data_IF_159977313501
#
_entry.id   IF_159977313501
#
_cell.length_a   1.000
_cell.length_b   1.000
_cell.length_c   1.000
_cell.angle_alpha   90.00
_cell.angle_beta   90.00
_cell.angle_gamma   90.00
#
_symmetry.space_group_name_H-M   'P 1'
#
loop_
_entity.id
_entity.type
_entity.pdbx_description
1 polymer ?
#
# COMPACT_ATOMS: atom_id res chain seq x y z
N UNK A 1 -24.48 9.91 -21.90
CA UNK A 1 -23.07 9.57 -21.12
C UNK A 1 -23.16 9.58 -19.46
N UNK A 2 -22.76 8.77 -19.20
CA UNK A 2 -22.94 7.65 -17.93
C UNK A 2 -21.78 8.79 -17.15
N UNK A 3 -21.97 8.80 -16.36
CA UNK A 3 -21.25 9.98 -15.26
C UNK A 3 -20.21 8.95 -14.66
N UNK A 4 -19.14 9.34 -15.12
CA UNK A 4 -17.68 8.95 -14.30
C UNK A 4 -17.76 8.80 -12.72
N UNK A 5 -18.54 7.68 -12.29
CA UNK A 5 -18.35 7.49 -11.46
C UNK A 5 -16.75 7.00 -10.67
N UNK A 6 -16.28 8.03 -10.63
CA UNK A 6 -14.84 7.81 -10.59
C UNK A 6 -14.84 7.75 -8.76
N UNK A 7 -15.43 7.03 -8.07
CA UNK A 7 -15.10 6.61 -7.20
C UNK A 7 -13.62 6.61 -6.76
N UNK A 8 -13.27 6.99 -6.52
CA UNK A 8 -11.30 6.72 -5.78
C UNK A 8 -11.38 6.90 -4.16
N UNK A 9 -11.77 5.65 -3.80
CA UNK A 9 -11.16 5.83 -1.71
C UNK A 9 -10.32 5.79 -1.58
N UNK A 10 -8.81 5.90 -2.69
CA UNK A 10 -7.70 5.43 -2.31
C UNK A 10 -6.90 6.71 -1.48
N UNK A 11 -7.62 7.94 -1.49
CA UNK A 11 -6.79 9.35 -1.32
C UNK A 11 -5.94 9.24 -0.33
N UNK A 12 -6.72 8.94 0.83
CA UNK A 12 -6.79 8.93 2.40
C UNK A 12 -5.51 8.16 2.39
N UNK A 13 -4.88 6.78 2.12
CA UNK A 13 -4.11 6.02 2.43
C UNK A 13 -2.54 6.34 1.66
N UNK A 14 -2.93 6.57 0.12
CA UNK A 14 -1.85 8.10 -0.78
C UNK A 14 -0.86 8.85 -0.10
N UNK A 15 -1.87 9.11 1.19
CA UNK A 15 -0.92 10.87 1.09
C UNK A 15 0.09 10.61 2.25
N UNK A 16 -0.04 9.19 3.23
CA UNK A 16 1.33 9.47 4.04
C UNK A 16 2.54 8.47 3.09
N UNK A 17 1.83 7.57 2.74
CA UNK A 17 3.33 7.00 1.11
C UNK A 17 3.94 8.44 0.88
N UNK A 18 2.96 9.13 0.43
CA UNK A 18 3.65 10.78 -0.61
C UNK A 18 4.46 11.37 0.42
N UNK A 19 4.22 11.21 1.95
CA UNK A 19 5.48 12.39 2.16
C UNK A 19 6.35 11.81 2.17
N UNK A 20 6.83 10.39 2.61
CA UNK A 20 8.24 9.52 2.71
C UNK A 20 8.71 9.71 1.52
N UNK A 21 7.78 9.14 0.72
CA UNK A 21 8.64 8.68 -0.96
C UNK A 21 9.47 10.41 -1.17
N UNK A 22 8.77 11.50 -1.21
CA UNK A 22 9.13 12.68 -1.09
C UNK A 22 10.86 13.15 -0.39
N UNK A 23 10.61 12.56 0.95
CA UNK A 23 12.14 12.81 1.31
C UNK A 23 13.10 11.82 0.73
N UNK A 24 12.79 10.34 0.34
CA UNK A 24 13.87 9.48 -0.19
C UNK A 24 13.88 9.69 -1.64
N UNK A 25 13.18 10.21 -1.98
CA UNK A 25 13.29 10.61 -3.42
C UNK A 25 13.84 12.07 -3.47
N UNK A 26 14.24 13.25 -2.46
CA UNK A 26 14.62 14.62 -2.65
C UNK A 26 16.52 13.86 -1.74
N UNK A 27 16.31 12.63 -1.25
CA UNK A 27 18.05 11.99 -1.18
C UNK A 27 18.77 11.43 -2.01
N UNK A 28 17.60 11.23 -2.99
CA UNK A 28 18.34 10.65 -4.62
C UNK A 28 18.69 11.94 -5.37
N UNK A 29 17.92 12.65 -5.38
CA UNK A 29 17.84 13.86 -6.54
C UNK A 29 19.17 14.74 -6.25
N UNK A 30 19.36 14.94 -4.66
CA UNK A 30 20.65 15.36 -3.79
C UNK A 30 21.95 14.69 -4.35
N UNK A 31 21.89 13.24 -4.14
CA UNK A 31 23.24 12.71 -4.11
C UNK A 31 24.05 12.95 -5.47
N UNK A 32 22.90 12.71 -6.51
CA UNK A 32 23.10 12.85 -8.18
C UNK A 32 23.96 14.12 -8.42
N UNK A 33 23.55 15.42 -7.70
CA UNK A 33 23.53 16.82 -8.07
C UNK A 33 25.28 16.84 -7.80
N UNK A 34 25.64 16.14 -6.51
CA UNK A 34 26.87 16.49 -6.22
C UNK A 34 28.39 15.86 -6.66
N UNK A 35 28.28 15.17 -7.88
CA UNK A 35 29.05 14.56 -8.54
C UNK A 35 29.71 15.15 -9.68
N UNK A 36 29.48 16.56 -9.67
CA UNK A 36 30.30 17.12 -11.07
C UNK A 36 30.43 18.58 -10.42
N UNK A 37 31.88 18.80 -10.45
CA UNK A 37 32.72 20.37 -10.63
C UNK A 37 32.78 20.88 -9.02
N UNK A 38 34.17 21.12 -8.50
CA UNK A 38 34.32 21.83 -7.23
C UNK A 38 34.20 23.13 -7.18
N UNK A 39 33.69 23.99 -7.09
CA UNK A 39 33.05 25.16 -7.17
C UNK A 39 32.03 25.12 -5.36
N UNK A 40 33.05 25.73 -4.35
CA UNK A 40 33.02 25.88 -2.63
C UNK A 40 31.49 26.86 -2.44
N UNK A 41 30.62 27.16 -3.50
CA UNK A 41 29.72 27.59 -3.19
C UNK A 41 28.67 26.57 -2.36
N UNK A 42 28.10 26.76 -0.84
CA UNK A 42 26.96 26.50 -0.36
C UNK A 42 25.65 26.05 -1.57
N UNK A 43 25.58 25.52 -1.16
CA UNK A 43 23.65 24.95 -1.98
C UNK A 43 23.03 26.11 -1.57
N UNK A 44 22.49 27.08 -2.34
CA UNK A 44 21.21 27.65 -1.68
C UNK A 44 20.38 27.10 -1.50
N UNK A 45 19.64 27.03 -0.72
CA UNK A 45 18.30 26.61 -0.13
C UNK A 45 17.20 27.02 -1.20
N UNK A 46 17.06 25.41 -1.76
CA UNK A 46 15.88 25.13 -2.98
C UNK A 46 15.06 25.89 -2.74
N UNK A 47 14.25 26.63 -3.51
CA UNK A 47 13.80 27.98 -3.37
C UNK A 47 12.18 27.20 -3.10
N UNK A 48 11.73 27.19 -1.83
CA UNK A 48 10.82 26.19 -1.58
C UNK A 48 9.46 25.84 -2.51
N UNK A 49 9.49 24.77 -3.33
CA UNK A 49 8.85 24.78 -4.66
C UNK A 49 7.64 24.18 -3.68
N UNK A 50 6.18 24.57 -3.48
CA UNK A 50 5.14 24.19 -3.08
C UNK A 50 4.94 23.12 -3.81
N UNK A 51 4.88 22.19 -2.30
CA UNK A 51 4.27 20.94 -2.62
C UNK A 51 2.68 20.51 -2.80
N UNK A 52 2.43 20.39 -4.18
CA UNK A 52 0.38 19.59 -4.08
C UNK A 52 0.77 18.73 -4.13
N UNK A 53 0.15 18.23 -3.46
CA UNK A 53 -0.59 16.34 -2.91
C UNK A 53 -1.77 16.08 -4.08
N UNK A 54 -1.28 14.95 -4.70
CA UNK A 54 -2.02 14.59 -5.94
C UNK A 54 -1.61 15.36 -7.09
N UNK A 55 -0.57 15.60 -7.19
CA UNK A 55 -0.71 16.88 -8.69
C UNK A 55 -0.57 15.58 -9.70
N UNK A 56 0.42 14.72 -9.16
CA UNK A 56 0.45 13.25 -10.35
C UNK A 56 -0.44 12.72 -10.92
N UNK A 57 -1.59 12.11 -10.21
CA UNK A 57 -2.56 11.92 -10.34
C UNK A 57 -3.12 13.07 -11.02
N UNK A 58 -3.24 14.14 -11.07
CA UNK A 58 -4.16 14.86 -11.38
C UNK A 58 -3.50 14.98 -13.28
N UNK A 59 -2.09 14.92 -13.04
CA UNK A 59 -1.80 14.96 -14.40
C UNK A 59 -1.94 14.02 -15.23
N UNK A 60 -1.52 12.51 -14.16
CA UNK A 60 -2.27 11.22 -15.18
C UNK A 60 -3.80 11.28 -15.70
N UNK A 61 -4.45 11.62 -14.80
CA UNK A 61 -6.43 12.13 -15.22
C UNK A 61 -6.01 13.15 -16.56
N UNK A 62 -5.23 14.43 -16.40
CA UNK A 62 -5.54 14.89 -17.82
C UNK A 62 -4.85 14.26 -18.90
N UNK A 63 -3.92 13.67 -18.96
CA UNK A 63 -3.05 12.82 -20.21
C UNK A 63 -4.27 11.80 -20.27
N UNK A 64 -5.19 11.08 -19.38
CA UNK A 64 -6.24 10.14 -19.72
C UNK A 64 -7.30 11.19 -20.77
N UNK A 65 -7.59 12.11 -20.41
CA UNK A 65 -8.37 12.97 -20.97
C UNK A 65 -7.92 13.13 -22.54
N UNK A 66 -6.39 13.92 -22.34
CA UNK A 66 -6.22 13.75 -23.92
C UNK A 66 -6.15 12.58 -24.94
N UNK A 67 -5.51 11.57 -24.17
CA UNK A 67 -6.05 10.04 -25.01
C UNK A 67 -7.64 10.18 -25.23
N UNK A 68 -8.46 10.27 -24.59
CA UNK A 68 -9.65 10.02 -24.67
C UNK A 68 -10.37 11.50 -26.17
N UNK A 69 -9.85 12.36 -26.21
CA UNK A 69 -10.29 13.55 -27.43
C UNK A 69 -9.30 13.23 -28.63
N UNK A 70 -8.69 11.91 -28.85
CA UNK A 70 -7.51 11.73 -29.98
C UNK A 70 -8.25 11.46 -31.06
N UNK A 71 -9.40 10.45 -30.78
CA UNK A 71 -10.28 9.56 -31.65
C UNK A 71 -9.48 8.46 -32.10
N UNK A 72 -8.23 8.31 -32.52
CA UNK A 72 -7.83 7.23 -32.19
C UNK A 72 -7.80 5.89 -31.24
N UNK A 73 -8.96 5.50 -30.48
CA UNK A 73 -8.76 4.45 -29.49
C UNK A 73 -9.26 3.66 -30.44
N UNK A 74 -8.14 2.03 -30.23
CA UNK A 74 -8.18 1.37 -30.39
C UNK A 74 -8.98 0.13 -29.54
N UNK A 75 -9.24 -0.90 -29.61
CA UNK A 75 -9.64 -2.16 -28.95
C UNK A 75 -8.67 -1.96 -27.47
N UNK A 76 -8.86 -2.37 -26.45
CA UNK A 76 -7.89 -2.71 -25.43
C UNK A 76 -8.00 -4.31 -25.46
N UNK A 77 -6.17 -4.83 -25.71
CA UNK A 77 -5.84 -6.22 -25.44
C UNK A 77 -5.84 -6.48 -24.12
N UNK A 78 -6.44 -5.78 -23.27
CA UNK A 78 -7.27 -6.50 -22.25
C UNK A 78 -8.35 -7.56 -21.98
N UNK A 79 -8.94 -8.14 -20.60
CA UNK A 79 -9.86 -8.56 -20.73
C UNK A 79 -10.82 -7.70 -19.79
N UNK A 80 -11.91 -7.59 -20.17
CA UNK A 80 -13.01 -6.29 -19.51
C UNK A 80 -13.28 -6.67 -18.16
N UNK A 81 -12.60 -7.10 -16.97
CA UNK A 81 -12.73 -7.25 -16.01
C UNK A 81 -11.40 -7.14 -15.32
N UNK A 82 -11.68 -6.16 -14.27
CA UNK A 82 -10.59 -5.95 -13.04
C UNK A 82 -10.29 -6.59 -11.83
N UNK A 83 -9.12 -6.28 -10.97
CA UNK A 83 -9.27 -6.96 -10.07
C UNK A 83 -10.13 -6.76 -8.53
N UNK A 84 -11.14 -7.54 -8.23
CA UNK A 84 -12.23 -7.52 -7.10
C UNK A 84 -11.68 -7.27 -5.51
N UNK A 85 -11.28 -5.74 -5.60
CA UNK A 85 -10.44 -5.57 -3.97
C UNK A 85 -11.56 -6.37 -2.68
N UNK A 86 -12.61 -6.37 -3.15
CA UNK A 86 -13.58 -6.76 -2.10
C UNK A 86 -13.78 -8.12 -1.86
N UNK A 87 -13.23 -8.81 -2.85
CA UNK A 87 -12.98 -10.26 -2.84
C UNK A 87 -11.44 -10.60 -2.47
N UNK A 88 -10.88 -9.88 -1.77
CA UNK A 88 -9.52 -9.56 -1.38
C UNK A 88 -8.27 -9.67 -2.56
N UNK A 89 -8.91 -10.00 -4.17
CA UNK A 89 -7.89 -9.78 -4.93
C UNK A 89 -6.88 -8.61 -5.31
N UNK A 90 -6.47 -7.61 -4.80
CA UNK A 90 -5.36 -6.91 -4.91
C UNK A 90 -4.64 -6.97 -3.48
N UNK A 91 -4.55 -8.49 -2.65
CA UNK A 91 -3.85 -8.34 -1.72
C UNK A 91 -2.48 -8.71 -1.91
N UNK A 92 -1.37 -7.86 -1.20
CA UNK A 92 -0.26 -9.05 -1.59
C UNK A 92 0.48 -9.48 -0.35
N UNK A 93 -0.48 -9.78 1.20
CA UNK A 93 -0.24 -10.15 1.98
C UNK A 93 -0.56 -11.85 1.97
N UNK A 94 -1.21 -12.02 1.13
CA UNK A 94 -1.84 -13.63 0.84
C UNK A 94 -2.62 -13.93 -0.38
N UNK A 95 -2.31 -13.05 -1.57
CA UNK A 95 -2.76 -13.59 -2.51
C UNK A 95 -3.43 -15.09 -3.28
N UNK A 96 -4.56 -15.18 -3.58
CA UNK A 96 -4.91 -16.60 -4.24
C UNK A 96 -4.69 -16.61 -5.97
N UNK A 97 -4.48 -17.13 -6.53
CA UNK A 97 -5.08 -16.86 -8.03
C UNK A 97 -6.15 -16.92 -8.34
N UNK A 98 -6.19 -15.99 -9.30
CA UNK A 98 -7.64 -15.68 -10.25
C UNK A 98 -7.60 -16.15 -11.42
N UNK A 99 -8.77 -16.24 -12.03
CA UNK A 99 -8.31 -16.35 -13.69
C UNK A 99 -8.39 -14.80 -14.33
N UNK A 100 -8.32 -13.91 -13.66
CA UNK A 100 -7.39 -12.76 -14.43
C UNK A 100 -5.46 -12.60 -14.61
N UNK A 101 -5.56 -13.71 -13.54
CA UNK A 101 -4.38 -13.23 -13.54
C UNK A 101 -3.31 -14.29 -14.88
N UNK A 102 -4.05 -15.24 -15.20
CA UNK A 102 -3.99 -16.13 -16.52
C UNK A 102 -3.84 -15.35 -17.77
N UNK A 103 -5.18 -14.45 -18.07
CA UNK A 103 -5.39 -13.34 -18.69
C UNK A 103 -4.70 -12.72 -19.47
N UNK A 104 -4.01 -12.05 -18.63
CA UNK A 104 -3.29 -10.79 -18.20
C UNK A 104 -1.55 -11.29 -18.30
N UNK A 105 -1.88 -12.53 -17.85
CA UNK A 105 0.11 -13.48 -18.45
C UNK A 105 -0.13 -13.76 -19.99
N UNK A 106 -1.13 -14.10 -20.84
CA UNK A 106 -1.35 -14.74 -21.70
C UNK A 106 -1.02 -13.18 -22.72
N UNK A 107 -1.70 -11.91 -22.29
CA UNK A 107 -1.85 -10.97 -22.88
C UNK A 107 -0.17 -9.90 -22.91
N UNK A 108 0.67 -10.40 -21.65
CA UNK A 108 1.72 -9.97 -21.76
C UNK A 108 2.95 -10.82 -22.69
N UNK A 109 2.37 -12.26 -22.68
CA UNK A 109 3.14 -13.11 -23.62
C UNK A 109 2.89 -12.59 -25.24
N UNK A 110 2.00 -11.84 -25.62
CA UNK A 110 1.54 -11.21 -27.03
C UNK A 110 2.10 -9.82 -27.38
N UNK A 111 2.26 -9.23 -26.23
CA UNK A 111 2.75 -8.38 -26.26
C UNK A 111 4.50 -8.57 -26.21
N UNK A 112 5.10 -9.26 -25.55
CA UNK A 112 6.63 -9.22 -25.79
C UNK A 112 6.72 -9.73 -26.78
N UNK A 113 6.25 -10.83 -27.58
CA UNK A 113 6.04 -10.69 -29.00
C UNK A 113 5.83 -10.12 -30.34
N UNK A 114 5.23 -9.03 -29.83
CA UNK A 114 4.50 -8.11 -30.62
C UNK A 114 5.97 -7.22 -31.24
N UNK A 115 5.95 -6.19 -32.44
CA UNK A 115 6.49 -5.63 -33.01
C UNK A 115 6.70 -4.32 -32.05
N UNK A 116 7.80 -3.25 -32.88
CA UNK A 116 7.87 -2.01 -31.76
C UNK A 116 6.25 -1.33 -32.16
N UNK A 117 5.63 -0.94 -33.23
CA UNK A 117 4.50 -0.93 -33.62
C UNK A 117 3.39 -0.77 -32.89
N UNK A 118 3.15 -2.48 -33.03
CA UNK A 118 2.19 -3.24 -32.39
C UNK A 118 1.85 -2.85 -30.96
N UNK A 119 3.16 -3.07 -30.35
CA UNK A 119 3.32 -2.27 -29.01
C UNK A 119 2.80 -1.11 -28.36
N UNK A 120 2.93 -0.22 -29.35
CA UNK A 120 2.52 1.46 -29.53
C UNK A 120 1.01 1.60 -29.28
N UNK A 121 0.49 0.65 -30.56
CA UNK A 121 -1.02 0.52 -30.76
C UNK A 121 -1.41 -0.23 -29.71
N UNK A 122 -0.88 -1.28 -28.96
CA UNK A 122 -1.43 -1.93 -27.42
C UNK A 122 -1.56 -1.06 -26.61
N UNK A 123 -0.34 -0.60 -26.32
CA UNK A 123 -0.67 0.62 -25.27
C UNK A 123 -1.39 2.03 -25.32
N UNK A 124 -1.65 2.29 -26.25
CA UNK A 124 -2.49 3.72 -26.43
C UNK A 124 -3.71 3.18 -26.54
N UNK A 125 -4.00 1.68 -26.83
CA UNK A 125 -5.43 1.38 -26.55
C UNK A 125 -6.12 1.28 -25.02
N UNK A 126 -4.79 1.22 -24.34
CA UNK A 126 -5.10 0.91 -22.59
C UNK A 126 -5.73 1.81 -22.04
N UNK A 127 -6.56 1.85 -21.03
CA UNK A 127 -7.02 3.11 -20.19
C UNK A 127 -6.11 3.10 -18.54
N UNK A 128 -6.77 4.16 -18.22
CA UNK A 128 -6.24 4.37 -16.86
C UNK A 128 -6.65 3.81 -16.25
N UNK A 129 -7.35 3.07 -16.11
CA UNK A 129 -8.27 1.68 -14.90
C UNK A 129 -7.35 0.28 -15.11
N UNK A 130 -7.37 0.18 -16.72
CA UNK A 130 -6.41 -0.82 -16.97
C UNK A 130 -4.77 -0.89 -16.88
N UNK A 131 -4.48 0.37 -16.93
CA UNK A 131 -2.81 0.25 -15.85
C UNK A 131 -2.68 0.13 -14.70
N UNK A 132 -4.11 0.44 -14.00
CA UNK A 132 -4.09 0.42 -12.56
C UNK A 132 -4.47 -1.55 -12.24
N UNK A 133 -5.19 -1.87 -13.47
CA UNK A 133 -5.54 -3.76 -13.34
C UNK A 133 -3.72 -4.05 -13.96
N UNK A 134 -3.15 -3.63 -14.40
CA UNK A 134 -1.70 -3.99 -14.80
C UNK A 134 -0.47 -3.76 -13.80
N UNK A 135 -0.83 -2.57 -12.88
CA UNK A 135 -0.09 -2.48 -11.63
C UNK A 135 -0.02 -3.64 -10.50
N UNK A 136 -1.23 -3.66 -10.78
CA UNK A 136 -1.84 -4.96 -9.64
C UNK A 136 -1.55 -6.47 -9.68
N UNK A 137 -1.84 -6.87 -11.12
CA UNK A 137 -1.17 -7.88 -11.65
C UNK A 137 0.70 -8.22 -11.56
N UNK A 138 1.15 -6.96 -11.87
CA UNK A 138 3.13 -7.28 -11.72
C UNK A 138 3.21 -7.33 -10.34
N UNK A 139 2.42 -6.46 -9.06
CA UNK A 139 2.85 -6.55 -8.14
C UNK A 139 2.38 -8.21 -7.28
N UNK A 140 0.66 -8.64 -7.66
CA UNK A 140 0.77 -9.79 -7.65
C UNK A 140 1.81 -11.14 -8.19
N UNK A 141 2.69 -10.85 -9.40
CA UNK A 141 3.32 -11.38 -9.95
C UNK A 141 4.49 -11.59 -9.20
N UNK A 142 5.12 -10.41 -8.34
CA UNK A 142 6.07 -10.51 -7.35
C UNK A 142 6.31 -11.69 -6.66
N UNK A 143 4.73 -11.84 -5.76
CA UNK A 143 4.74 -12.62 -4.89
C UNK A 143 4.40 -14.01 -5.49
N UNK A 144 3.55 -14.28 -6.34
CA UNK A 144 3.87 -15.85 -7.11
C UNK A 144 5.13 -16.63 -7.96
N UNK A 145 5.52 -15.27 -8.34
CA UNK A 145 7.21 -15.90 -8.36
C UNK A 145 8.05 -15.99 -7.48
N UNK A 146 7.81 -15.75 -6.00
CA UNK A 146 8.71 -16.21 -5.06
C UNK A 146 7.89 -17.62 -4.42
N UNK A 147 6.77 -17.85 -4.34
CA UNK A 147 6.28 -18.82 -3.89
C UNK A 147 6.11 -20.26 -5.09
N UNK A 148 5.69 -19.82 -6.05
CA UNK A 148 6.25 -21.12 -7.29
C UNK A 148 7.37 -21.41 -7.61
N UNK A 149 8.44 -20.43 -7.31
CA UNK A 149 9.99 -20.37 -7.95
C UNK A 149 10.10 -20.22 -9.23
N UNK A 150 9.51 -19.86 -10.07
CA UNK A 150 8.29 -19.58 -11.62
C UNK A 150 9.25 -18.30 -11.78
N UNK A 151 10.49 -18.34 -12.57
CA UNK A 151 11.12 -17.30 -13.38
C UNK A 151 10.17 -16.40 -14.13
N UNK A 152 9.43 -17.24 -14.98
CA UNK A 152 8.59 -16.55 -16.26
C UNK A 152 7.71 -15.69 -15.25
N UNK A 153 6.79 -15.13 -14.27
CA UNK A 153 6.32 -14.60 -13.61
C UNK A 153 6.74 -13.57 -13.24
N UNK A 154 8.29 -13.57 -13.06
CA UNK A 154 8.69 -12.19 -12.71
C UNK A 154 8.74 -11.58 -14.24
N UNK A 155 8.88 -11.87 -15.26
CA UNK A 155 9.31 -11.50 -16.51
C UNK A 155 7.95 -11.09 -16.87
N UNK A 156 6.51 -11.84 -16.82
CA UNK A 156 5.32 -11.50 -16.82
C UNK A 156 4.54 -10.09 -16.44
N UNK A 157 5.20 -9.71 -15.23
CA UNK A 157 4.62 -8.80 -14.32
C UNK A 157 5.92 -7.62 -14.84
N UNK A 158 6.87 -7.80 -15.38
CA UNK A 158 8.11 -6.47 -16.18
C UNK A 158 7.87 -6.14 -17.36
N UNK A 159 6.69 -7.40 -17.71
CA UNK A 159 6.05 -6.75 -19.22
C UNK A 159 4.70 -5.83 -18.87
N UNK A 160 4.17 -6.38 -17.93
CA UNK A 160 3.04 -5.54 -17.67
C UNK A 160 3.41 -3.90 -17.36
N UNK A 161 4.60 -4.21 -16.44
CA UNK A 161 5.35 -2.69 -16.29
C UNK A 161 5.10 -1.86 -17.93
N UNK A 162 6.11 -2.76 -18.65
CA UNK A 162 6.23 -2.01 -19.87
C UNK A 162 5.34 -1.82 -21.03
N UNK A 163 3.96 -2.67 -20.79
CA UNK A 163 2.65 -1.88 -21.32
C UNK A 163 2.00 -0.74 -20.68
N UNK A 164 2.70 0.04 -19.87
CA UNK A 164 2.13 1.40 -19.43
C UNK A 164 2.87 2.59 -19.94
N UNK A 165 1.82 3.77 -19.87
CA UNK A 165 2.28 5.15 -20.19
C UNK A 165 2.12 6.06 -19.02
N UNK A 166 3.97 6.24 -18.98
CA UNK A 166 4.29 6.87 -17.26
C UNK A 166 3.47 8.40 -17.29
N UNK A 167 3.03 8.61 -17.83
CA UNK A 167 2.40 9.66 -18.28
C UNK A 167 0.86 10.35 -17.85
N UNK A 168 0.66 8.78 -17.97
CA UNK A 168 -1.07 8.31 -17.44
C UNK A 168 -1.03 7.26 -16.00
N UNK A 169 0.08 7.65 -15.29
CA UNK A 169 -0.42 6.65 -13.93
C UNK A 169 0.62 7.74 -13.09
N UNK A 170 0.32 7.78 -11.87
CA UNK A 170 1.05 8.47 -10.75
C UNK A 170 2.32 7.35 -10.80
N UNK A 171 3.40 8.03 -11.73
CA UNK A 171 4.59 7.22 -11.46
C UNK A 171 5.23 6.58 -10.20
N UNK A 172 5.15 7.20 -9.52
CA UNK A 172 5.61 6.26 -8.19
C UNK A 172 4.81 4.66 -7.58
N UNK A 173 3.68 4.52 -8.40
CA UNK A 173 3.05 3.31 -8.37
C UNK A 173 3.92 2.67 -9.31
N UNK A 174 4.36 3.30 -10.58
CA UNK A 174 4.80 1.88 -11.56
C UNK A 174 5.96 1.69 -10.98
N UNK A 175 6.85 2.44 -10.33
CA UNK A 175 8.12 2.27 -9.13
C UNK A 175 8.11 1.81 -8.16
N UNK A 176 7.32 1.81 -7.70
CA UNK A 176 7.05 0.22 -6.53
C UNK A 176 6.80 -0.84 -6.81
N UNK A 177 5.89 -0.99 -8.10
CA UNK A 177 5.49 -2.26 -8.54
C UNK A 177 7.08 -3.06 -9.16
N UNK A 178 7.97 -1.75 -9.81
CA UNK A 178 9.26 -2.25 -10.37
C UNK A 178 9.64 -2.78 -8.79
N UNK A 179 9.63 -1.92 -7.82
CA UNK A 179 10.63 -2.53 -6.56
C UNK A 179 10.26 -4.17 -5.54
N UNK A 180 9.35 -4.18 -6.35
CA UNK A 180 8.51 -5.98 -5.36
C UNK A 180 9.45 -6.75 -6.58
N UNK A 181 8.68 -6.52 -8.00
CA UNK A 181 9.33 -7.78 -8.73
C UNK A 181 11.46 -7.33 -9.12
N UNK A 182 11.89 -6.40 -8.69
CA UNK A 182 13.21 -6.50 -8.08
C UNK A 182 13.47 -7.18 -7.06
N UNK A 183 12.75 -7.20 -5.96
CA UNK A 183 13.32 -8.20 -5.20
C UNK A 183 13.04 -9.58 -5.12
N UNK A 184 11.47 -10.03 -5.86
CA UNK A 184 11.60 -11.20 -6.37
C UNK A 184 12.39 -11.90 -7.32
N UNK A 185 13.12 -11.03 -8.57
CA UNK A 185 14.15 -11.41 -8.61
C UNK A 185 15.30 -11.86 -8.33
N UNK A 186 15.97 -10.95 -7.43
CA UNK A 186 17.10 -11.32 -6.28
C UNK A 186 16.86 -12.31 -5.56
N UNK A 187 15.76 -12.65 -4.72
CA UNK A 187 15.36 -13.53 -4.12
C UNK A 187 15.38 -14.96 -5.03
N UNK A 188 15.02 -15.08 -6.32
CA UNK A 188 15.00 -16.23 -6.81
C UNK A 188 16.41 -16.46 -7.89
N UNK A 189 17.59 -15.29 -7.19
CA UNK A 189 18.90 -15.20 -7.90
C UNK A 189 19.32 -15.47 -9.25
N UNK A 190 17.99 -14.30 -9.84
CA UNK A 190 17.76 -14.13 -11.48
C UNK A 190 19.19 -12.74 -11.20
N UNK A 191 18.98 -12.55 -12.71
CA UNK A 191 19.70 -11.20 -12.80
C UNK A 191 18.92 -9.44 -13.39
N UNK A 192 18.53 -9.35 -11.86
CA UNK A 192 17.47 -7.88 -11.72
C UNK A 192 17.88 -6.83 -12.68
N UNK A 193 19.41 -6.37 -12.98
CA UNK A 193 19.60 -5.79 -14.08
C UNK A 193 19.91 -6.61 -15.87
N UNK A 194 19.62 -7.80 -15.90
CA UNK A 194 19.28 -7.93 -17.45
C UNK A 194 17.76 -7.92 -17.52
N UNK A 195 16.72 -8.48 -16.64
CA UNK A 195 15.68 -8.59 -16.78
C UNK A 195 15.29 -7.03 -17.13
N UNK A 196 15.31 -6.36 -16.39
CA UNK A 196 15.00 -4.55 -16.52
C UNK A 196 15.24 -3.92 -17.68
N UNK A 197 16.69 -4.26 -18.27
CA UNK A 197 17.00 -3.46 -19.49
C UNK A 197 16.27 -4.45 -20.60
N UNK A 198 15.88 -5.87 -20.46
CA UNK A 198 15.12 -6.47 -21.47
C UNK A 198 13.55 -6.10 -21.60
N UNK A 199 13.19 -5.33 -20.58
CA UNK A 199 11.65 -5.08 -20.12
C UNK A 199 11.84 -3.41 -20.61
N UNK A 200 12.48 -2.70 -20.17
CA UNK A 200 13.01 -1.49 -20.69
C UNK A 200 12.89 -1.21 -22.72
N UNK A 201 13.27 -1.94 -23.18
CA UNK A 201 13.46 -2.66 -24.57
C UNK A 201 12.24 -2.28 -25.10
N UNK A 202 11.41 -2.73 -24.43
CA UNK A 202 9.55 -2.70 -24.73
C UNK A 202 8.75 -1.83 -23.99
N UNK A 203 9.36 -1.09 -23.53
CA UNK A 203 8.70 0.26 -23.16
C UNK A 203 8.58 1.03 -23.70
N UNK A 204 7.50 2.41 -23.03
CA UNK A 204 7.55 3.84 -23.77
C UNK A 204 8.74 4.91 -23.19
N UNK A 205 9.80 5.58 -23.94
CA UNK A 205 10.83 6.66 -23.29
C UNK A 205 10.88 6.78 -21.81
N UNK A 206 9.86 7.30 -21.50
CA UNK A 206 9.47 7.56 -19.88
C UNK A 206 9.83 6.10 -18.93
N UNK A 207 8.88 5.50 -19.28
CA UNK A 207 8.78 4.10 -18.58
C UNK A 207 10.32 3.14 -18.49
N UNK A 208 10.68 3.31 -19.87
CA UNK A 208 12.25 2.38 -20.28
C UNK A 208 13.39 3.58 -19.09
N UNK A 209 13.00 4.83 -18.79
CA UNK A 209 14.11 5.39 -18.07
C UNK A 209 14.07 4.45 -16.48
N UNK A 210 12.56 4.66 -15.85
CA UNK A 210 12.84 4.18 -14.83
C UNK A 210 13.03 3.10 -14.83
N UNK A 211 13.12 1.86 -15.41
CA UNK A 211 13.53 0.45 -15.63
C UNK A 211 15.03 0.54 -15.00
N UNK A 212 15.50 1.22 -15.66
CA UNK A 212 16.98 1.49 -16.23
C UNK A 212 17.01 2.03 -15.12
N UNK A 213 16.92 3.56 -14.16
CA UNK A 213 17.42 4.14 -13.24
C UNK A 213 16.70 3.37 -11.83
N UNK A 214 15.98 2.55 -12.14
CA UNK A 214 15.48 1.38 -10.74
C UNK A 214 16.82 0.74 -10.50
N UNK A 215 17.43 -0.02 -11.36
CA UNK A 215 18.49 -0.76 -11.37
C UNK A 215 19.69 -0.11 -11.13
N UNK A 216 19.94 1.12 -11.13
CA UNK A 216 21.41 1.78 -10.83
C UNK A 216 21.13 2.75 -9.47
N UNK A 217 19.82 2.51 -8.98
CA UNK A 217 19.84 2.97 -7.58
C UNK A 217 21.00 2.03 -6.44
N UNK A 218 21.49 2.66 -5.81
CA UNK A 218 22.05 2.42 -4.00
C UNK A 218 20.93 1.05 -3.54
N UNK A 219 21.97 0.17 -3.05
CA UNK A 219 21.42 -0.96 -2.48
C UNK A 219 20.05 -0.42 -1.55
N UNK A 220 20.50 0.29 -0.60
CA UNK A 220 19.63 0.62 -0.07
C UNK A 220 17.82 0.88 -0.40
N UNK A 221 18.41 1.80 -1.28
CA UNK A 221 17.27 1.88 -1.92
C UNK A 221 15.88 0.91 -2.99
N UNK A 222 16.79 0.05 -2.83
CA UNK A 222 16.14 -0.74 -4.01
C UNK A 222 15.43 -2.06 -2.84
N UNK A 223 16.14 -2.49 -1.42
CA UNK A 223 15.71 -3.47 -0.57
C UNK A 223 14.21 -2.96 -0.48
N UNK A 224 13.20 -4.27 -0.30
CA UNK A 224 12.32 -4.10 -0.07
C UNK A 224 11.42 -3.31 0.83
N UNK A 225 12.28 -2.82 1.85
CA UNK A 225 12.02 -1.59 2.88
C UNK A 225 11.26 -0.25 2.44
N UNK A 226 12.84 -0.28 1.67
CA UNK A 226 12.53 1.26 0.84
C UNK A 226 11.34 1.63 0.04
N UNK A 227 10.47 0.23 -0.33
CA UNK A 227 9.23 0.51 -1.05
C UNK A 227 8.40 0.29 0.12
N UNK A 228 8.03 0.63 1.69
CA UNK A 228 7.55 0.01 2.42
C UNK A 228 6.63 -1.54 2.40
N UNK A 229 7.40 -2.22 2.30
CA UNK A 229 7.16 -3.34 2.96
C UNK A 229 7.94 -4.34 3.46
N UNK A 230 7.53 -5.81 3.65
CA UNK A 230 8.45 -6.89 4.57
C UNK A 230 7.92 -7.89 3.58
N UNK A 231 8.96 -8.77 3.80
CA UNK A 231 8.35 -10.74 3.68
C UNK A 231 7.67 -11.00 5.00
N UNK A 232 6.53 -11.52 4.25
CA UNK A 232 5.49 -12.31 5.45
C UNK A 232 4.80 -13.54 5.31
N UNK A 233 5.30 -14.69 5.95
CA UNK A 233 5.27 -16.38 5.73
C UNK A 233 3.40 -16.36 6.02
N UNK A 234 2.99 -16.59 5.12
CA UNK A 234 1.40 -16.56 5.09
C UNK A 234 1.50 -18.45 4.83
N UNK A 235 -0.07 -19.10 5.10
CA UNK A 235 -0.31 -20.65 4.89
C UNK A 235 -0.34 -21.02 3.46
N UNK A 236 -0.19 -19.70 2.36
CA UNK A 236 0.34 -20.45 1.06
C UNK A 236 1.46 -20.17 0.98
N UNK A 237 2.48 -19.34 1.45
CA UNK A 237 3.62 -19.37 1.12
C UNK A 237 3.96 -17.87 1.58
N UNK A 238 5.34 -17.10 0.88
CA UNK A 238 5.36 -15.85 1.02
C UNK A 238 4.95 -14.82 0.14
N UNK A 239 4.36 -13.69 1.41
CA UNK A 239 3.91 -12.78 1.05
C UNK A 239 4.46 -11.56 1.11
N UNK A 240 3.61 -10.17 0.85
CA UNK A 240 3.96 -8.80 1.57
C UNK A 240 3.30 -7.89 2.31
N UNK A 241 3.67 -7.57 3.38
CA UNK A 241 3.30 -6.95 4.68
C UNK A 241 3.70 -5.52 4.20
N UNK A 242 2.89 -4.37 4.66
CA UNK A 242 3.34 -3.15 4.56
C UNK A 242 4.49 -3.11 5.88
N UNK A 243 4.97 -2.02 5.62
CA UNK A 243 5.68 -1.37 6.25
C UNK A 243 5.85 -0.28 6.75
N UNK A 244 5.18 0.56 7.79
CA UNK A 244 5.55 1.94 7.89
C UNK A 244 7.03 2.48 8.34
N UNK A 245 7.30 3.65 8.89
CA UNK A 245 8.72 3.90 8.87
C UNK A 245 9.12 4.44 10.49
N UNK A 246 7.85 3.96 11.69
CA UNK A 246 7.89 3.86 12.93
C UNK A 246 9.59 3.34 13.97
N UNK A 247 9.92 3.57 14.73
CA UNK A 247 10.86 2.97 15.85
C UNK A 247 9.98 1.36 15.72
N UNK A 248 10.43 0.17 15.79
CA UNK A 248 9.97 -1.07 16.01
C UNK A 248 10.85 -2.10 16.27
N UNK A 249 10.95 -2.76 17.64
CA UNK A 249 11.67 -3.30 18.28
C UNK A 249 10.50 -3.84 19.08
N UNK A 250 9.69 -4.62 18.61
CA UNK A 250 8.81 -5.34 19.72
C UNK A 250 9.42 -6.90 20.47
N UNK A 251 9.24 -7.27 21.32
CA UNK A 251 9.23 -8.75 21.59
C UNK A 251 8.29 -9.56 20.93
N UNK A 252 6.75 -9.22 20.92
CA UNK A 252 5.95 -10.12 20.58
C UNK A 252 5.82 -9.78 19.00
N UNK A 253 5.44 -10.74 17.94
CA UNK A 253 5.39 -10.78 16.71
C UNK A 253 3.90 -10.17 16.21
N UNK A 254 4.07 -8.83 16.33
CA UNK A 254 2.91 -7.89 16.20
C UNK A 254 2.30 -8.02 14.70
N UNK A 255 3.21 -8.36 14.16
CA UNK A 255 3.07 -8.62 12.12
C UNK A 255 1.92 -10.17 12.02
N UNK A 256 2.23 -11.52 13.16
CA UNK A 256 1.10 -12.58 13.32
C UNK A 256 0.13 -12.10 13.56
N UNK A 257 0.09 -11.46 14.77
CA UNK A 257 -0.98 -10.53 15.85
C UNK A 257 -1.94 -9.70 14.66
N UNK A 258 -1.37 -8.85 13.69
CA UNK A 258 -2.19 -8.05 13.13
C UNK A 258 -3.18 -8.73 11.67
N UNK A 259 -2.44 -9.89 11.26
CA UNK A 259 -2.88 -10.80 10.37
C UNK A 259 -4.43 -11.95 10.74
N UNK A 260 -3.75 -11.88 12.23
CA UNK A 260 -4.87 -12.49 12.88
C UNK A 260 -6.68 -12.10 13.65
N UNK A 261 -5.97 -10.82 13.38
CA UNK A 261 -6.56 -9.96 13.94
C UNK A 261 -7.89 -9.31 12.70
N UNK A 262 -6.78 -9.23 11.34
CA UNK A 262 -7.76 -9.13 10.42
C UNK A 262 -8.51 -9.78 9.82
N UNK A 263 -8.20 -11.15 10.50
CA UNK A 263 -9.39 -12.62 9.94
C UNK A 263 -10.67 -12.23 10.85
N UNK A 264 -10.79 -12.31 12.00
CA UNK A 264 -11.77 -11.42 12.82
C UNK A 264 -12.72 -9.74 12.04
N UNK A 265 -11.91 -9.45 11.33
CA UNK A 265 -12.88 -8.30 10.68
C UNK A 265 -13.03 -8.50 9.24
N UNK A 266 -12.68 -9.12 8.85
CA UNK A 266 -12.80 -10.07 6.90
C UNK A 266 -14.00 -11.03 7.36
N UNK A 267 -13.75 -11.75 8.36
CA UNK A 267 -15.21 -12.48 8.83
C UNK A 267 -16.26 -11.65 8.86
N UNK A 268 -16.48 -10.14 9.04
CA UNK A 268 -17.75 -9.61 9.50
C UNK A 268 -18.05 -8.55 8.21
N UNK A 269 -18.45 -7.56 8.21
CA UNK A 269 -18.97 -6.31 7.51
C UNK A 269 -17.83 -5.94 6.57
N UNK A 270 -16.59 -6.09 7.20
CA UNK A 270 -15.51 -5.82 6.10
C UNK A 270 -14.75 -6.29 5.53
N UNK A 271 -13.80 -5.40 4.44
CA UNK A 271 -12.37 -6.09 3.94
C UNK A 271 -11.49 -5.66 4.40
N UNK A 272 -10.35 -6.11 5.22
CA UNK A 272 -9.30 -5.20 5.46
C UNK A 272 -8.46 -4.84 4.03
N UNK A 273 -8.51 -3.69 3.92
CA UNK A 273 -7.43 -3.02 2.58
C UNK A 273 -6.18 -3.41 2.77
N UNK A 274 -5.43 -2.91 4.01
CA UNK A 274 -3.87 -2.72 4.42
C UNK A 274 -3.63 -3.08 5.89
N UNK A 275 -2.49 -3.71 6.31
CA UNK A 275 -1.95 -4.01 7.66
C UNK A 275 -0.53 -3.79 7.06
N UNK A 276 -0.38 -2.89 8.13
CA UNK A 276 1.53 -1.88 8.42
C UNK A 276 2.04 -2.29 9.82
N UNK A 277 2.97 -2.69 9.94
CA UNK A 277 3.81 -2.73 10.88
C UNK A 277 4.88 -1.41 10.82
N UNK A 278 5.42 -1.17 11.96
CA UNK A 278 6.74 -0.20 12.23
C UNK A 278 5.57 1.28 12.33
N UNK A 279 4.17 1.20 12.93
CA UNK A 279 3.26 2.44 13.16
C UNK A 279 3.32 3.27 14.13
N UNK A 280 2.36 4.00 14.59
CA UNK A 280 2.37 4.45 15.87
C UNK A 280 1.47 4.66 15.72
N UNK A 281 0.50 4.53 17.32
CA UNK A 281 -1.01 4.88 17.72
C UNK A 281 -1.01 6.50 17.97
N UNK A 282 -1.13 7.21 16.96
CA UNK A 282 -1.95 8.25 17.39
C UNK A 282 -3.01 8.90 18.48
N UNK A 283 -1.86 9.96 19.03
CA UNK A 283 -1.90 10.76 20.34
C UNK A 283 -3.51 11.09 20.19
N UNK A 284 -4.15 11.65 19.10
CA UNK A 284 -5.50 12.24 18.91
C UNK A 284 -6.36 11.45 19.02
N UNK A 285 -6.05 10.24 19.56
CA UNK A 285 -7.45 9.21 19.84
C UNK A 285 -7.59 8.97 21.11
N UNK A 286 -6.76 9.30 22.01
CA UNK A 286 -6.75 8.95 23.45
C UNK A 286 -6.55 10.35 24.18
N UNK A 287 -6.33 11.19 23.50
CA UNK A 287 -5.76 12.92 23.82
C UNK A 287 -7.06 13.21 25.03
N UNK A 288 -6.56 14.20 25.99
CA UNK A 288 -7.42 14.46 27.17
C UNK A 288 -7.40 15.75 27.43
N UNK A 289 -7.97 16.21 28.22
CA UNK A 289 -7.09 18.27 29.41
C UNK A 289 -5.71 17.52 30.16
N UNK A 290 -5.76 15.58 30.77
CA UNK A 290 -4.52 15.30 31.09
C UNK A 290 -3.60 14.24 30.25
N UNK A 291 -2.45 14.97 29.49
CA UNK A 291 -1.79 14.54 28.31
C UNK A 291 -0.94 13.47 28.91
N UNK A 292 -0.51 13.88 30.39
CA UNK A 292 1.10 13.41 30.90
C UNK A 292 0.79 12.04 31.08
N UNK A 293 0.07 11.08 31.48
CA UNK A 293 -0.19 9.69 31.14
C UNK A 293 -0.33 8.74 30.12
N UNK A 294 -0.81 10.00 29.10
CA UNK A 294 -0.61 9.37 27.44
C UNK A 294 0.48 9.15 27.21
N UNK A 295 1.00 10.63 27.44
CA UNK A 295 2.47 10.65 26.67
C UNK A 295 3.76 9.96 27.13
N UNK A 296 3.82 9.43 28.40
CA UNK A 296 4.63 8.43 29.17
C UNK A 296 4.13 6.77 28.93
N UNK A 297 2.90 6.89 28.33
CA UNK A 297 2.22 5.44 27.96
C UNK A 297 3.24 5.31 26.32
N UNK A 298 2.39 6.27 25.42
CA UNK A 298 3.22 6.25 24.35
C UNK A 298 4.51 6.18 23.95
N UNK A 299 5.44 6.79 24.87
CA UNK A 299 7.36 7.27 24.92
C UNK A 299 7.22 5.48 25.03
N UNK A 300 6.53 4.34 25.94
CA UNK A 300 6.76 3.28 26.10
C UNK A 300 6.69 2.22 25.37
N UNK A 301 5.97 2.52 23.75
CA UNK A 301 5.70 2.02 22.62
C UNK A 301 6.42 1.12 22.31
N UNK A 302 7.35 0.02 22.52
CA UNK A 302 8.07 -0.80 21.89
C UNK A 302 8.14 -1.22 20.15
N UNK A 303 6.58 -1.17 19.66
CA UNK A 303 6.50 -1.41 18.48
C UNK A 303 5.08 -1.10 18.09
N UNK A 304 4.34 -1.15 16.66
CA UNK A 304 2.68 -0.88 16.51
C UNK A 304 2.95 -1.52 15.09
N UNK A 305 1.59 -1.98 14.77
CA UNK A 305 0.78 -2.13 13.70
C UNK A 305 -0.25 -1.40 13.52
N UNK A 306 -0.96 -1.21 12.42
CA UNK A 306 -2.08 -0.72 12.01
C UNK A 306 -2.99 -1.73 11.15
N UNK A 307 -4.05 -1.71 11.00
CA UNK A 307 -5.26 -2.72 10.05
C UNK A 307 -6.02 -1.72 9.64
N UNK A 308 -6.11 -1.09 8.34
CA UNK A 308 -7.16 -0.66 8.07
C UNK A 308 -8.49 -1.75 7.04
N UNK A 309 -9.35 -1.27 7.57
CA UNK A 309 -10.41 -1.91 6.38
C UNK A 309 -11.67 -1.14 5.95
N UNK A 310 -12.09 -1.41 4.63
CA UNK A 310 -13.29 -0.83 4.29
C UNK A 310 -14.65 -1.39 4.30
N UNK A 311 -15.32 -0.99 4.91
CA UNK A 311 -17.28 -1.69 4.89
C UNK A 311 -17.52 -2.16 3.87
N UNK A 312 -18.12 -3.34 3.27
CA UNK A 312 -18.97 -3.41 2.35
C UNK A 312 -19.67 -2.81 1.71
N UNK A 313 -19.72 -2.88 0.15
CA UNK A 313 -20.80 -1.91 -0.36
C UNK A 313 -22.67 -2.46 -0.50
N UNK A 314 -22.16 -3.74 0.30
CA UNK A 314 -23.75 -4.36 0.05
C UNK A 314 -24.32 -4.20 1.64
N UNK A 315 -23.64 -3.66 2.57
CA UNK A 315 -23.70 -3.45 4.03
C UNK A 315 -24.40 -2.01 4.38
N UNK A 316 -24.00 -0.92 3.28
CA UNK A 316 -24.17 0.58 3.37
C UNK A 316 -24.07 1.54 2.54
N UNK A 317 -25.16 2.31 2.39
CA UNK A 317 -24.65 3.08 1.08
C UNK A 317 -23.49 4.37 1.10
N UNK A 318 -23.38 4.52 2.25
CA UNK A 318 -22.10 5.38 2.16
C UNK A 318 -20.98 4.90 2.65
N UNK A 319 -20.64 3.17 2.09
CA UNK A 319 -19.64 2.52 2.95
C UNK A 319 -18.17 2.63 2.40
N UNK A 320 -18.45 3.80 1.35
CA UNK A 320 -16.55 4.51 1.06
C UNK A 320 -16.50 6.12 1.91
N UNK A 321 -17.42 6.24 2.82
CA UNK A 321 -17.22 7.33 3.92
C UNK A 321 -16.64 6.67 5.13
N UNK A 322 -16.82 5.33 4.93
CA UNK A 322 -16.69 5.09 6.44
C UNK A 322 -15.16 4.40 7.05
N UNK A 323 -14.50 5.42 7.48
CA UNK A 323 -13.32 4.79 8.16
C UNK A 323 -13.29 3.36 9.24
N UNK A 324 -12.73 2.32 9.51
CA UNK A 324 -12.36 1.75 10.49
C UNK A 324 -11.14 1.01 10.37
N UNK A 325 -10.20 1.63 11.35
CA UNK A 325 -8.91 1.56 11.91
C UNK A 325 -8.83 0.73 13.33
N UNK A 326 -7.56 -0.21 13.00
CA UNK A 326 -7.30 -0.74 14.55
C UNK A 326 -5.67 -0.89 14.36
N UNK A 327 -5.67 -0.33 16.09
CA UNK A 327 -3.63 0.42 16.11
C UNK A 327 -3.78 -0.78 17.24
N UNK A 328 -2.47 -1.29 17.18
CA UNK A 328 -2.03 -2.40 17.88
C UNK A 328 -0.77 -2.27 18.17
N UNK A 329 -0.66 -1.67 19.76
CA UNK A 329 0.93 -1.73 20.14
C UNK A 329 1.30 -2.53 20.83
N UNK A 330 2.47 -3.20 20.96
CA UNK A 330 3.02 -3.60 22.52
C UNK A 330 4.07 -2.30 23.50
N UNK A 331 3.42 -2.55 24.71
CA UNK A 331 4.28 -1.27 25.59
C UNK A 331 5.50 -2.41 26.36
N UNK A 332 5.93 -1.11 27.25
CA UNK A 332 7.31 -1.92 27.92
C UNK A 332 6.72 -2.11 28.99
N UNK A 333 5.76 -2.55 29.39
CA UNK A 333 4.82 -2.81 30.72
C UNK A 333 3.39 -3.02 30.30
N UNK A 334 3.19 -3.86 31.61
CA UNK A 334 1.56 -4.34 31.64
C UNK A 334 0.63 -3.23 32.47
N UNK A 335 1.27 -2.08 33.34
CA UNK A 335 1.01 -0.76 33.39
C UNK A 335 0.75 -0.18 32.08
N UNK A 336 1.37 0.08 31.60
CA UNK A 336 1.42 1.02 30.22
C UNK A 336 0.05 0.35 29.35
N UNK A 337 0.57 -0.56 29.10
CA UNK A 337 -1.13 -0.65 28.39
C UNK A 337 -2.57 -0.73 28.89
N UNK A 338 -2.24 -0.59 30.41
CA UNK A 338 -3.67 -1.05 31.03
C UNK A 338 -4.30 0.72 31.00
N UNK A 339 -3.09 1.67 31.12
CA UNK A 339 -2.89 2.74 31.03
C UNK A 339 -3.60 3.52 30.04
N UNK A 340 -2.90 2.93 28.37
CA UNK A 340 -3.80 3.00 27.82
C UNK A 340 -5.11 2.71 27.43
N UNK A 341 -5.94 1.35 28.07
CA UNK A 341 -7.11 0.70 28.00
C UNK A 341 -7.88 1.76 28.55
N UNK A 342 -7.66 2.48 30.11
CA UNK A 342 -8.36 2.97 31.01
C UNK A 342 -8.49 4.51 30.17
N UNK A 343 -7.67 5.18 29.31
CA UNK A 343 -7.97 6.60 28.88
C UNK A 343 -9.18 6.07 27.42
N UNK A 344 -8.40 4.58 26.74
CA UNK A 344 -9.84 4.77 26.09
C UNK A 344 -11.38 4.57 26.35
N UNK A 345 -11.75 4.10 27.58
CA UNK A 345 -12.50 4.00 28.04
C UNK A 345 -13.41 5.57 28.84
N UNK A 346 -12.20 6.71 28.98
CA UNK A 346 -12.89 7.80 30.03
C UNK A 346 -13.11 8.77 28.59
N UNK A 347 -12.60 8.97 27.39
CA UNK A 347 -12.01 9.63 26.52
C UNK A 347 -13.61 10.46 25.79
N UNK A 348 -14.22 11.51 25.79
CA UNK A 348 -15.07 11.81 25.34
C UNK A 348 -15.40 12.02 23.82
N UNK A 349 -16.21 11.17 23.20
CA UNK A 349 -15.93 10.89 22.00
C UNK A 349 -17.10 11.77 20.82
N UNK A 350 -16.49 12.55 20.58
CA UNK A 350 -17.07 13.78 19.70
C UNK A 350 -16.67 13.12 17.98
N UNK A 351 -17.60 12.62 17.20
CA UNK A 351 -17.22 12.23 15.87
C UNK A 351 -16.94 10.98 15.70
N UNK A 352 -16.28 9.79 16.39
CA UNK A 352 -15.82 8.64 16.10
C UNK A 352 -16.51 7.75 17.07
N UNK A 353 -16.38 6.45 16.91
CA UNK A 353 -16.45 5.04 17.89
C UNK A 353 -15.60 4.88 18.21
N UNK A 354 -15.08 3.90 19.31
CA UNK A 354 -13.66 3.42 20.03
C UNK A 354 -14.25 2.20 20.74
N UNK A 355 -12.94 1.01 20.58
CA UNK A 355 -12.95 -0.05 21.53
C UNK A 355 -11.61 -0.06 21.44
N UNK A 356 -11.19 0.01 22.83
CA UNK A 356 -10.20 -0.57 23.55
C UNK A 356 -9.83 -1.91 24.06
N UNK A 357 -9.32 -2.90 24.22
CA UNK A 357 -9.19 -4.08 24.28
C UNK A 357 -7.16 -4.34 24.74
N UNK A 358 -7.25 -5.56 25.56
CA UNK A 358 -6.08 -5.43 26.24
C UNK A 358 -5.90 -6.66 26.73
N UNK A 359 -4.32 -7.16 26.61
CA UNK A 359 -3.58 -8.41 26.89
C UNK A 359 -2.44 -8.46 27.76
N UNK A 360 -2.07 -8.36 28.53
CA UNK A 360 -0.53 -8.36 29.29
C UNK A 360 0.12 -6.80 28.74
N UNK A 361 0.71 -6.80 27.68
CA UNK A 361 1.57 -5.95 27.16
C UNK A 361 1.22 -5.59 25.95
N UNK A 362 0.26 -5.83 25.18
CA UNK A 362 -0.40 -5.75 24.39
C UNK A 362 -1.84 -4.93 24.86
N UNK A 363 -1.94 -3.76 23.89
CA UNK A 363 -3.27 -2.95 23.87
C UNK A 363 -3.43 -2.90 22.04
N UNK A 364 -4.94 -2.78 21.77
CA UNK A 364 -5.43 -2.64 20.62
C UNK A 364 -6.75 -1.94 20.95
N UNK A 365 -6.52 -0.48 19.82
CA UNK A 365 -7.97 0.39 19.83
C UNK A 365 -8.35 0.36 18.32
N UNK A 366 -9.37 -0.12 18.02
CA UNK A 366 -10.58 -0.06 16.98
C UNK A 366 -11.19 1.10 17.23
N UNK A 367 -11.21 1.60 16.35
CA UNK A 367 -11.55 2.99 15.48
C UNK A 367 -12.26 2.88 14.66
N UNK A 368 -14.18 3.80 14.30
CA UNK A 368 -14.40 4.20 13.39
C UNK A 368 -15.16 4.64 13.88
N UNK A 369 -15.33 5.84 12.15
CA UNK A 369 -16.49 7.25 11.83
C UNK A 369 -16.26 7.14 10.96
N UNK A 370 -17.41 8.02 10.44
CA UNK A 370 -17.12 8.67 9.00
C UNK A 370 -16.34 9.97 9.22
N UNK A 371 -15.70 9.83 7.78
CA UNK A 371 -15.04 11.21 7.19
C UNK A 371 -15.80 12.22 6.23
N UNK A 372 -17.06 11.79 6.23
CA UNK A 372 -17.68 12.85 5.16
C UNK A 372 -18.67 13.66 6.45
N UNK A 373 -18.66 15.13 5.76
CA UNK A 373 -19.59 16.24 6.29
C UNK A 373 -21.02 15.53 5.99
N UNK A 374 -22.27 15.53 6.93
CA UNK A 374 -23.60 14.62 7.16
C UNK A 374 -23.54 13.33 6.92
N UNK A 375 -22.32 12.64 6.32
CA UNK A 375 -22.73 11.05 6.81
C UNK A 375 -22.66 10.41 7.96
N UNK A 376 -23.81 9.59 8.33
CA UNK A 376 -23.82 9.13 9.90
C UNK A 376 -22.54 8.18 10.19
N UNK A 377 -21.57 7.73 11.04
CA UNK A 377 -21.18 6.85 11.49
C UNK A 377 -21.55 5.52 11.17
N UNK A 378 -21.25 4.45 10.90
CA UNK A 378 -21.83 2.78 10.35
C UNK A 378 -21.57 2.24 12.17
N UNK A 379 -20.86 2.78 12.53
CA UNK A 379 -20.23 2.29 13.88
C UNK A 379 -21.04 2.98 15.29
N UNK A 380 -21.10 2.41 16.25
CA UNK A 380 -21.61 3.26 17.36
C UNK A 380 -20.30 2.15 18.34
N UNK A 381 -20.10 2.90 19.88
CA UNK A 381 -18.98 2.01 20.40
C UNK A 381 -19.88 0.64 20.89
N UNK A 382 -21.03 0.61 21.11
CA UNK A 382 -22.05 -0.52 21.02
C UNK A 382 -22.09 -1.74 20.46
N UNK A 383 -22.02 -0.96 19.20
CA UNK A 383 -21.72 -2.26 17.76
C UNK A 383 -19.85 -2.86 17.39
N UNK A 384 -19.48 -1.67 18.09
CA UNK A 384 -18.04 -2.08 18.07
C UNK A 384 -17.28 -3.65 19.12
N UNK A 385 -18.21 -3.56 19.92
CA UNK A 385 -18.34 -4.61 21.06
C UNK A 385 -18.12 -6.27 19.96
N UNK A 386 -18.37 -6.49 19.21
CA UNK A 386 -18.56 -7.42 18.63
C UNK A 386 -17.39 -7.77 18.34
N UNK A 387 -16.48 -7.02 18.42
CA UNK A 387 -14.93 -7.44 17.84
C UNK A 387 -13.83 -7.91 19.08
N UNK A 388 -14.35 -7.58 20.58
CA UNK A 388 -13.85 -7.39 21.57
C UNK A 388 -13.50 -8.82 21.81
N UNK A 389 -14.41 -9.90 22.24
CA UNK A 389 -13.88 -10.80 22.63
C UNK A 389 -13.10 -12.04 21.36
N UNK A 390 -13.15 -11.57 20.25
CA UNK A 390 -12.29 -12.01 19.11
C UNK A 390 -10.74 -11.58 19.11
N UNK A 391 -10.57 -9.93 19.27
CA UNK A 391 -9.24 -9.70 20.25
C UNK A 391 -8.83 -10.17 21.26
N UNK A 392 -9.21 -10.04 21.51
CA UNK A 392 -9.01 -10.30 23.49
C UNK A 392 -8.59 -11.59 23.53
N UNK A 393 -9.33 -12.91 22.97
CA UNK A 393 -8.45 -14.14 22.75
C UNK A 393 -7.47 -14.46 21.93
N UNK A 394 -7.17 -13.71 20.86
CA UNK A 394 -6.06 -13.41 20.25
C UNK A 394 -4.52 -12.45 21.00
N UNK A 395 -5.01 -11.83 21.68
CA UNK A 395 -3.95 -10.85 22.42
C UNK A 395 -3.45 -11.54 23.51
N UNK A 396 -4.55 -12.60 24.23
CA UNK A 396 -4.38 -13.52 24.99
C UNK A 396 -3.13 -14.73 24.67
N UNK A 397 -3.40 -15.32 24.03
CA UNK A 397 -2.41 -16.18 22.76
C UNK A 397 -1.29 -15.81 22.86
N UNK A 398 -1.00 -14.59 22.56
CA UNK A 398 0.37 -14.40 22.19
C UNK A 398 0.69 -13.08 23.44
N UNK A 399 0.05 -12.76 24.34
CA UNK A 399 0.80 -12.55 25.86
C UNK A 399 1.25 -13.11 26.32
N UNK A 400 0.88 -14.73 26.29
CA UNK A 400 1.26 -15.85 27.49
C UNK A 400 2.93 -16.47 27.04
N UNK A 401 3.16 -16.20 25.48
CA UNK A 401 4.37 -16.66 25.12
C UNK A 401 5.36 -16.18 25.16
#
# INVERSE_FOLDING_TARGET
MKPLNLVIPVFVAVAALCLVFMLSYRRIDNRNKTTTNGDDHAPQPDQGQEFVLGQEMADAVSAEKRRLESNVIGKSPLPPVEYDRWQGETSLLDPVPVPLDSQLREVCAQFKKASPDERQRMRRSISLDEFYTLLTFASRSAVFALRTKDESIVTDGLAAVAMIECERIDFRDGIMALGLLHHAATRLDLNPKSLFADAARMAEPKMASSFIDFTERPREDRDLEAWGYDEFESSHGTGFIGRGYDPYAPTIDLKRIAVDISRIVDADKYVTGQIEYATELPDVWLQSNDNKNLQSALESVRGGATISADLRPNVHPAHASQQFTIFLVETASDANSLTLHELSKRKSRLGHSMLGVRSGRLFCLVVARSFMDGAAAYESTESLQRFSDGIQRILYQYSEQ
#
